data_IF_532666777238
#
_entry.id   IF_532666777238
#
_cell.length_a   1.000
_cell.length_b   1.000
_cell.length_c   1.000
_cell.angle_alpha   90.00
_cell.angle_beta   90.00
_cell.angle_gamma   90.00
#
_symmetry.space_group_name_H-M   'P 1'
#
loop_
_entity.id
_entity.type
_entity.pdbx_description
1 polymer ?
#
# COMPACT_ATOMS: atom_id res chain seq x y z
N UNK A 1 -2.24 -17.04 0.16
CA UNK A 1 -2.60 -15.63 0.05
C UNK A 1 -1.49 -14.83 0.92
N UNK A 2 -0.59 -13.92 -0.20
CA UNK A 2 0.22 -12.98 0.94
C UNK A 2 -0.89 -11.85 1.14
N UNK A 3 -1.69 -11.61 1.87
CA UNK A 3 -2.22 -10.41 2.53
C UNK A 3 -1.18 -9.01 2.34
N UNK A 4 -1.34 -8.28 2.14
CA UNK A 4 -1.15 -6.54 2.03
C UNK A 4 -0.30 -7.09 3.56
N UNK A 5 0.48 -6.84 3.60
CA UNK A 5 1.59 -7.15 4.98
C UNK A 5 2.42 -5.63 5.23
N UNK A 6 2.19 -5.36 6.42
CA UNK A 6 3.15 -4.32 6.86
C UNK A 6 4.65 -5.46 7.43
N UNK A 7 5.36 -5.13 6.92
CA UNK A 7 6.67 -5.93 6.96
C UNK A 7 7.61 -5.87 8.27
N UNK A 8 7.78 -4.71 8.31
CA UNK A 8 8.34 -3.93 9.84
C UNK A 8 8.06 -2.44 9.83
N UNK A 9 8.47 -1.82 11.32
CA UNK A 9 9.48 -0.68 11.67
C UNK A 9 10.88 -0.79 11.68
N UNK A 10 11.85 -0.21 10.80
CA UNK A 10 13.33 -0.67 11.12
C UNK A 10 13.37 0.52 11.87
N UNK A 11 12.96 1.66 12.70
CA UNK A 11 13.57 2.37 13.26
C UNK A 11 12.27 3.23 14.21
N UNK A 12 12.14 2.76 15.41
CA UNK A 12 11.29 3.49 16.41
C UNK A 12 10.79 4.94 16.68
N UNK A 13 11.86 5.73 16.61
CA UNK A 13 12.40 6.68 16.67
C UNK A 13 11.57 7.41 15.39
N UNK A 14 12.15 7.34 14.22
CA UNK A 14 11.44 7.50 12.84
C UNK A 14 10.24 7.04 12.40
N UNK A 15 9.30 6.24 13.19
CA UNK A 15 8.15 5.79 13.22
C UNK A 15 7.48 5.66 11.49
N UNK A 16 8.24 4.63 11.34
CA UNK A 16 8.70 4.26 9.57
C UNK A 16 7.95 2.71 9.64
N UNK A 17 6.45 2.63 8.87
CA UNK A 17 5.69 1.67 8.66
C UNK A 17 5.97 1.29 7.68
N UNK A 18 6.93 0.10 6.82
CA UNK A 18 6.78 -0.53 5.05
C UNK A 18 5.75 -1.34 4.81
N UNK A 19 5.16 -0.92 4.06
CA UNK A 19 3.53 -2.10 3.79
C UNK A 19 3.39 -2.14 2.42
N UNK A 20 3.56 -3.71 2.04
CA UNK A 20 2.69 -4.17 0.31
C UNK A 20 1.43 -3.37 0.31
N UNK A 21 0.88 -2.27 -0.36
CA UNK A 21 -0.26 -1.46 -0.52
C UNK A 21 -1.00 -2.83 -1.49
N UNK A 22 -0.27 -2.82 -2.54
CA UNK A 22 -0.93 -4.35 -3.06
C UNK A 22 0.24 -5.31 -3.90
N UNK A 23 -0.17 -6.11 -4.47
CA UNK A 23 0.43 -7.57 -4.76
C UNK A 23 -0.02 -7.71 -5.90
N UNK A 24 -0.03 -7.70 -6.76
CA UNK A 24 -0.88 -7.69 -8.24
C UNK A 24 -0.44 -9.04 -9.00
N UNK A 25 0.63 -9.71 -8.88
CA UNK A 25 0.77 -10.78 -9.39
C UNK A 25 1.78 -11.70 -8.64
N UNK A 26 1.60 -13.07 -8.77
CA UNK A 26 2.29 -13.86 -7.82
C UNK A 26 2.86 -15.38 -8.62
N UNK A 27 4.15 -15.37 -8.87
CA UNK A 27 4.28 -16.24 -10.48
C UNK A 27 4.67 -15.85 -11.79
N UNK A 28 3.98 -14.59 -12.19
CA UNK A 28 3.45 -14.36 -13.04
C UNK A 28 2.06 -14.20 -13.43
N UNK A 29 1.22 -15.01 -12.35
CA UNK A 29 -0.40 -14.91 -12.83
C UNK A 29 -1.25 -13.87 -11.53
N UNK A 30 -2.34 -13.91 -12.60
CA UNK A 30 -2.51 -12.44 -11.53
C UNK A 30 -3.39 -13.23 -10.09
N UNK A 31 -3.07 -11.90 -9.25
CA UNK A 31 -3.74 -12.09 -7.82
C UNK A 31 -5.29 -11.80 -7.67
N UNK A 32 -6.12 -13.02 -7.12
CA UNK A 32 -7.70 -12.39 -7.38
C UNK A 32 -7.66 -12.33 -5.53
N UNK A 33 -8.86 -11.41 -5.22
CA UNK A 33 -8.94 -11.03 -4.46
C UNK A 33 -10.47 -11.90 -3.30
N UNK A 34 -10.93 -11.77 -2.15
CA UNK A 34 -11.51 -12.17 -2.14
C UNK A 34 -13.08 -11.88 -2.62
N UNK A 35 -13.51 -11.13 -3.21
CA UNK A 35 -14.13 -10.71 -3.98
C UNK A 35 -13.86 -11.80 -5.61
N UNK A 36 -12.91 -11.84 -6.01
CA UNK A 36 -12.91 -12.30 -7.36
C UNK A 36 -12.60 -11.98 -8.20
N UNK A 37 -11.96 -10.35 -8.18
CA UNK A 37 -11.40 -9.49 -8.45
C UNK A 37 -10.08 -9.36 -9.01
N UNK A 38 -9.58 -9.15 -10.03
CA UNK A 38 -7.98 -8.92 -10.01
C UNK A 38 -7.62 -7.78 -10.75
N UNK A 39 -6.44 -7.03 -10.25
CA UNK A 39 -5.92 -5.79 -11.20
C UNK A 39 -4.79 -6.09 -12.54
N UNK A 40 -4.80 -5.79 -13.22
CA UNK A 40 -3.87 -5.34 -14.00
C UNK A 40 -2.31 -4.93 -13.14
N UNK A 41 -1.20 -5.61 -13.13
CA UNK A 41 0.15 -4.77 -12.61
C UNK A 41 0.22 -3.09 -13.33
N UNK A 42 -0.20 -2.71 -14.87
CA UNK A 42 0.05 -1.31 -15.22
C UNK A 42 -1.41 -0.27 -14.71
N UNK A 43 -2.24 -1.22 -14.41
CA UNK A 43 -3.44 -0.13 -13.80
C UNK A 43 -2.82 0.33 -12.39
N UNK A 44 -2.80 -0.74 -11.68
CA UNK A 44 -2.33 -0.73 -10.50
C UNK A 44 -1.33 0.63 -10.38
N UNK A 45 -0.11 0.43 -10.72
CA UNK A 45 1.01 1.01 -11.09
C UNK A 45 0.71 2.38 -11.25
N UNK A 46 0.03 2.86 -12.72
CA UNK A 46 -0.91 3.80 -12.92
C UNK A 46 -1.72 4.82 -11.32
N UNK A 47 -2.50 3.74 -10.85
CA UNK A 47 -3.08 4.51 -9.78
C UNK A 47 -1.97 5.01 -8.63
N UNK A 48 -1.21 3.98 -8.12
CA UNK A 48 -0.61 4.39 -7.36
C UNK A 48 0.67 5.94 -7.87
N UNK A 49 1.26 5.86 -9.12
CA UNK A 49 1.23 7.22 -9.71
C UNK A 49 0.84 8.37 -9.37
N UNK A 50 -0.88 8.32 -9.33
CA UNK A 50 -1.63 9.34 -9.71
C UNK A 50 -1.95 9.69 -8.15
N UNK A 51 -2.06 8.53 -6.62
CA UNK A 51 -2.25 8.76 -5.65
C UNK A 51 -0.90 9.20 -4.85
N UNK A 52 0.03 9.09 -5.51
CA UNK A 52 1.35 9.80 -5.15
C UNK A 52 1.58 11.35 -5.63
N UNK A 53 1.24 11.65 -6.65
CA UNK A 53 1.13 12.79 -7.19
C UNK A 53 0.18 13.67 -6.81
N UNK A 54 -1.14 13.19 -6.66
CA UNK A 54 -2.41 14.06 -5.90
C UNK A 54 -2.52 13.81 -4.16
N UNK A 55 -1.94 12.78 -3.56
CA UNK A 55 -2.60 12.77 -2.28
C UNK A 55 -0.94 12.38 -1.10
N UNK A 56 -0.62 11.64 -1.43
CA UNK A 56 0.53 10.99 -0.41
C UNK A 56 0.12 11.09 0.96
N UNK A 57 -1.06 10.88 1.42
CA UNK A 57 -1.32 10.61 2.71
C UNK A 57 -1.98 9.59 3.23
N UNK A 58 -1.66 8.91 4.25
CA UNK A 58 -2.16 7.79 4.90
C UNK A 58 -3.05 7.57 5.43
N UNK A 59 -4.84 7.22 6.03
CA UNK A 59 -5.27 7.57 7.18
C UNK A 59 -5.43 6.12 7.19
N UNK A 60 -6.35 6.20 8.32
CA UNK A 60 -6.90 5.27 9.79
C UNK A 60 -8.17 4.11 9.48
N UNK A 61 -8.37 2.95 8.95
CA UNK A 61 -9.42 2.30 9.23
C UNK A 61 -10.65 2.67 8.06
N UNK A 62 -10.81 3.91 7.10
CA UNK A 62 -11.37 4.44 6.49
C UNK A 62 -11.87 5.76 7.27
N UNK A 63 -12.03 5.71 8.79
CA UNK A 63 -12.39 7.27 9.06
C UNK A 63 -12.27 8.19 8.54
N UNK A 64 -13.50 8.88 8.29
CA UNK A 64 -13.58 10.52 7.97
C UNK A 64 -13.42 11.01 9.40
N UNK A 65 -13.10 12.80 8.94
CA UNK A 65 -13.51 13.64 9.59
C UNK A 65 -14.77 14.00 9.56
N UNK A 66 -15.48 14.07 10.87
CA UNK A 66 -17.00 14.47 10.73
C UNK A 66 -17.62 15.61 10.00
N UNK A 67 -16.80 16.10 10.02
CA UNK A 67 -17.07 18.05 9.13
C UNK A 67 -16.53 18.26 7.95
N UNK A 68 -15.59 17.68 7.39
CA UNK A 68 -15.29 17.74 6.25
C UNK A 68 -15.70 16.32 5.47
N UNK A 69 -15.57 15.58 6.10
CA UNK A 69 -16.06 13.93 5.46
C UNK A 69 -14.33 13.48 4.65
N UNK A 70 -13.74 14.33 4.74
CA UNK A 70 -12.25 13.38 4.24
C UNK A 70 -11.73 12.48 5.45
N UNK A 71 -10.67 11.51 5.05
CA UNK A 71 -10.48 10.85 5.59
C UNK A 71 -9.30 11.53 6.59
N UNK A 72 -9.59 10.92 7.70
CA UNK A 72 -8.96 11.52 8.90
C UNK A 72 -6.94 10.89 8.64
N UNK A 73 -6.30 11.76 8.18
CA UNK A 73 -4.73 11.76 7.82
C UNK A 73 -4.28 11.85 9.19
N UNK A 74 -2.99 10.79 9.47
CA UNK A 74 -2.89 10.18 10.32
C UNK A 74 -0.67 10.08 9.99
N UNK A 75 -0.91 9.82 8.86
CA UNK A 75 0.62 9.88 8.46
C UNK A 75 0.73 10.16 6.95
N UNK A 76 1.83 10.21 6.52
CA UNK A 76 2.37 10.58 4.79
C UNK A 76 3.11 9.79 4.61
N UNK A 77 3.49 9.64 3.00
CA UNK A 77 4.12 8.85 2.29
C UNK A 77 5.03 8.92 1.95
N UNK A 78 6.28 8.49 2.54
CA UNK A 78 7.16 9.32 2.47
C UNK A 78 8.29 8.55 1.16
N UNK A 79 7.73 7.39 0.95
CA UNK A 79 8.65 6.62 -0.13
C UNK A 79 7.46 5.59 -0.75
N UNK A 80 7.78 5.30 -2.32
CA UNK A 80 6.63 4.71 -2.88
C UNK A 80 7.38 4.15 -3.61
N UNK A 81 7.59 2.48 -3.93
CA UNK A 81 8.17 2.18 -5.08
C UNK A 81 7.21 0.64 -5.72
N UNK A 82 6.95 0.77 -7.02
CA UNK A 82 6.35 -0.14 -7.50
C UNK A 82 7.54 -0.98 -7.89
N UNK A 83 7.37 -2.58 -8.06
CA UNK A 83 8.21 -3.43 -8.46
C UNK A 83 7.64 -4.39 -9.39
N UNK A 84 7.59 -3.70 -10.76
CA UNK A 84 7.24 -4.72 -12.18
C UNK A 84 8.25 -5.85 -12.30
N UNK A 85 7.84 -6.55 -13.05
CA UNK A 85 8.83 -7.66 -13.53
C UNK A 85 10.05 -6.77 -14.76
N UNK A 86 10.02 -6.00 -15.40
CA UNK A 86 10.67 -5.04 -15.78
C UNK A 86 11.81 -4.14 -15.02
N UNK A 87 11.62 -3.45 -14.31
CA UNK A 87 12.35 -2.85 -12.62
C UNK A 87 12.95 -3.81 -12.15
N UNK A 88 12.31 -4.79 -11.91
CA UNK A 88 13.20 -6.05 -10.97
C UNK A 88 14.27 -6.52 -12.39
N UNK A 89 13.98 -6.73 -13.62
CA UNK A 89 14.76 -7.42 -14.25
C UNK A 89 16.03 -6.24 -14.56
N UNK A 90 15.95 -5.14 -14.84
CA UNK A 90 16.68 -4.12 -14.46
C UNK A 90 17.69 -3.97 -13.33
N UNK A 91 16.96 -4.19 -11.95
CA UNK A 91 18.23 -4.08 -10.68
C UNK A 91 18.34 -5.24 -10.75
N UNK A 92 18.53 -6.81 -11.55
CA UNK A 92 18.90 -7.74 -10.76
C UNK A 92 18.70 -8.38 -10.00
N UNK A 93 16.66 -8.35 -9.26
CA UNK A 93 16.49 -9.15 -8.31
C UNK A 93 15.15 -9.89 -8.95
N UNK A 94 14.77 -10.60 -8.29
CA UNK A 94 13.22 -11.41 -8.16
C UNK A 94 12.75 -11.65 -7.11
N UNK A 95 11.70 -11.03 -7.18
CA UNK A 95 10.55 -11.08 -5.75
C UNK A 95 9.44 -12.08 -6.11
N UNK A 96 9.44 -13.09 -7.34
CA UNK A 96 8.40 -13.63 -7.32
C UNK A 96 7.01 -13.21 -7.51
N UNK A 97 6.94 -11.89 -7.43
CA UNK A 97 5.32 -11.27 -7.57
C UNK A 97 5.96 -9.53 -8.01
N UNK A 98 5.16 -9.23 -8.89
CA UNK A 98 4.69 -8.15 -8.60
C UNK A 98 3.99 -7.12 -7.62
N UNK A 99 3.97 -5.73 -7.50
CA UNK A 99 4.07 -5.33 -6.26
C UNK A 99 4.22 -3.79 -6.15
N UNK A 100 3.39 -3.12 -4.99
CA UNK A 100 3.36 -1.40 -4.46
C UNK A 100 4.05 -1.55 -2.94
N UNK A 101 5.04 -1.16 -3.10
CA UNK A 101 5.47 -0.98 -1.49
C UNK A 101 5.83 0.72 -1.27
N UNK A 102 5.09 1.10 -0.35
CA UNK A 102 5.33 2.36 0.54
C UNK A 102 5.51 2.22 1.78
N UNK A 103 6.28 3.34 2.30
CA UNK A 103 6.77 3.69 3.42
C UNK A 103 6.09 5.09 3.59
N UNK A 104 5.46 4.44 5.09
CA UNK A 104 4.40 5.57 5.89
C UNK A 104 5.07 6.40 7.04
N UNK A 105 5.26 7.72 6.75
CA UNK A 105 5.82 8.27 8.38
C UNK A 105 4.11 8.69 9.22
N UNK A 106 4.18 7.75 10.57
CA UNK A 106 2.71 7.92 11.56
C UNK A 106 3.32 9.17 12.51
N UNK A 107 2.13 9.95 12.40
CA UNK A 107 2.16 11.16 13.10
C UNK A 107 1.77 10.90 14.68
N UNK A 108 0.34 10.67 14.55
CA UNK A 108 -0.77 9.44 15.81
C UNK A 108 -0.07 8.48 16.59
N UNK A 109 0.50 9.24 17.87
CA UNK A 109 0.76 8.19 18.82
C UNK A 109 0.23 6.95 19.05
N UNK A 110 -1.18 6.79 18.97
CA UNK A 110 -2.13 5.82 19.14
C UNK A 110 -2.00 4.48 17.84
N UNK A 111 -2.55 5.31 16.49
CA UNK A 111 -2.07 4.61 15.35
C UNK A 111 -0.46 3.90 15.33
N UNK A 112 0.37 4.80 15.79
CA UNK A 112 1.92 3.74 15.56
C UNK A 112 2.07 3.43 16.81
N UNK A 113 1.00 3.37 17.99
CA UNK A 113 0.96 1.78 19.01
C UNK A 113 -0.08 0.77 18.04
N UNK A 114 -0.92 0.96 17.59
CA UNK A 114 -1.22 -0.33 16.71
C UNK A 114 -0.20 -0.79 15.81
N UNK A 115 0.33 0.01 15.04
CA UNK A 115 1.63 -0.60 14.24
C UNK A 115 2.18 -1.59 14.48
N UNK A 116 3.44 -1.11 16.22
CA UNK A 116 3.75 -1.48 16.78
C UNK A 116 3.16 -3.35 17.09
N UNK A 117 2.10 -2.63 17.63
CA UNK A 117 1.31 -4.15 18.22
C UNK A 117 1.03 -5.33 17.49
N UNK A 118 1.13 -4.67 16.09
CA UNK A 118 0.60 -5.99 15.00
C UNK A 118 -0.78 -5.67 14.48
N UNK A 119 -1.68 -4.94 14.85
CA UNK A 119 -2.81 -4.77 15.22
C UNK A 119 -3.40 -4.15 13.54
N UNK A 120 -2.12 -3.39 13.13
CA UNK A 120 -2.68 -2.65 11.77
C UNK A 120 -1.45 -3.88 11.03
N UNK A 121 -1.79 -4.76 10.85
CA UNK A 121 -1.22 -5.93 9.92
C UNK A 121 -1.03 -5.95 8.18
N UNK A 122 -2.15 -4.99 7.64
CA UNK A 122 -2.04 -4.83 6.41
C UNK A 122 -2.96 -3.39 6.42
N UNK A 123 -2.25 -3.18 4.96
CA UNK A 123 -2.39 -1.19 4.20
C UNK A 123 -4.08 -2.05 3.50
N UNK A 124 -5.27 -1.44 3.44
CA UNK A 124 -6.47 -0.72 2.57
C UNK A 124 -5.86 -0.04 1.83
N UNK A 125 -6.43 0.19 0.55
CA UNK A 125 -6.16 0.90 -0.11
C UNK A 125 -7.74 1.49 -1.04
N UNK A 126 -8.05 2.83 -0.64
CA UNK A 126 -9.14 3.18 -1.18
C UNK A 126 -9.26 3.91 -2.68
N UNK A 127 -10.35 3.71 -3.63
CA UNK A 127 -10.17 4.06 -5.01
C UNK A 127 -11.17 3.37 -5.45
N UNK A 128 -11.58 4.62 -6.94
CA UNK A 128 -12.28 3.90 -7.41
C UNK A 128 -11.75 3.22 -9.30
N UNK A 129 -12.57 2.39 -9.68
CA UNK A 129 -12.00 1.72 -11.53
C UNK A 129 -13.28 1.42 -11.74
N UNK A 130 -13.09 0.91 -13.32
CA UNK A 130 -14.35 0.39 -14.12
C UNK A 130 -13.36 -1.45 -14.47
N UNK A 131 -14.88 -2.15 -13.91
CA UNK A 131 -14.39 -3.18 -14.64
C UNK A 131 -14.13 -2.92 -15.88
N UNK A 132 -13.54 -4.44 -16.45
CA UNK A 132 -13.61 -5.29 -17.98
C UNK A 132 -13.95 -6.12 -17.89
N UNK A 133 -15.12 -6.20 -19.20
CA UNK A 133 -15.88 -7.53 -19.35
C UNK A 133 -14.85 -8.81 -19.77
#
# INVERSE_FOLDING_TARGET
>A
MMEQQVLKSFDEDQRLAYVWASVTTKGGELLIDKQGHSIETQAMQSAAHEFILNKRTGGVMHLKDDESKEPIKVSDVVESMFFTNELQKALGIDLGFEGWLVVMKVHDDKVWGLVKSGKLAAASIGGSGEYKD
#
